data_IF_531753538228
#
_entry.id   IF_531753538228
#
_cell.length_a   1.000
_cell.length_b   1.000
_cell.length_c   1.000
_cell.angle_alpha   90.00
_cell.angle_beta   90.00
_cell.angle_gamma   90.00
#
_symmetry.space_group_name_H-M   'P 1'
#
loop_
_entity.id
_entity.type
_entity.pdbx_description
1 polymer ?
#
# COMPACT_ATOMS: atom_id res chain seq x y z
N UNK A 1 19.09 -1.43 -28.75
CA UNK A 1 17.53 -1.06 -28.08
C UNK A 1 16.86 -1.67 -27.43
N UNK A 2 17.35 -1.76 -25.86
CA UNK A 2 16.29 -2.33 -24.87
C UNK A 2 15.04 -1.37 -25.30
N UNK A 3 13.47 -2.29 -24.45
CA UNK A 3 12.28 -2.02 -24.17
C UNK A 3 12.45 0.02 -23.67
N UNK A 4 13.38 -0.36 -23.15
CA UNK A 4 13.79 1.25 -21.78
C UNK A 4 14.22 2.00 -22.94
N UNK A 5 15.16 1.92 -23.75
CA UNK A 5 16.10 2.72 -24.60
C UNK A 5 15.16 3.34 -26.03
N UNK A 6 13.60 2.55 -26.01
CA UNK A 6 12.96 2.78 -27.12
C UNK A 6 11.65 3.76 -26.25
N UNK A 7 11.61 3.97 -24.59
CA UNK A 7 10.88 4.28 -23.93
C UNK A 7 10.95 5.98 -24.04
N UNK A 8 10.62 7.02 -24.54
CA UNK A 8 10.54 8.51 -24.58
C UNK A 8 8.87 8.78 -24.50
N UNK A 9 9.09 8.92 -22.73
CA UNK A 9 7.58 9.31 -22.45
C UNK A 9 7.59 10.60 -22.56
N UNK A 10 8.32 11.81 -22.93
CA UNK A 10 8.34 13.07 -22.64
C UNK A 10 7.97 13.16 -24.35
N UNK A 11 8.04 12.49 -25.40
CA UNK A 11 8.49 12.68 -26.66
C UNK A 11 7.13 12.30 -27.34
N UNK A 12 6.31 10.85 -26.23
CA UNK A 12 5.01 10.76 -26.39
C UNK A 12 4.09 11.60 -26.08
N UNK A 13 4.40 13.09 -25.31
CA UNK A 13 3.44 13.75 -24.41
C UNK A 13 3.33 13.66 -22.87
N UNK A 14 4.36 13.22 -22.33
CA UNK A 14 3.81 12.41 -20.80
C UNK A 14 4.78 13.71 -20.38
N UNK A 15 3.85 14.18 -19.20
CA UNK A 15 4.73 15.31 -18.61
C UNK A 15 4.75 15.26 -16.77
N UNK A 16 5.59 15.27 -16.09
CA UNK A 16 5.49 14.98 -14.48
C UNK A 16 6.08 16.03 -13.81
N UNK A 17 4.55 16.66 -13.14
CA UNK A 17 4.71 17.64 -12.24
C UNK A 17 5.45 16.77 -10.40
N UNK A 18 6.27 18.24 -10.27
CA UNK A 18 6.36 17.36 -8.57
C UNK A 18 5.85 18.66 -7.82
N UNK A 19 5.52 18.61 -6.66
CA UNK A 19 5.18 19.51 -5.62
C UNK A 19 3.38 19.77 -6.29
N UNK A 20 3.18 19.67 -7.15
CA UNK A 20 1.33 19.49 -7.17
C UNK A 20 0.73 18.65 -6.78
N UNK A 21 0.22 19.70 -5.11
CA UNK A 21 -0.95 18.14 -4.53
C UNK A 21 -2.70 18.56 -5.26
N UNK A 22 -3.11 17.23 -5.47
CA UNK A 22 -4.39 17.27 -5.77
C UNK A 22 -5.13 17.73 -4.77
N UNK A 23 -5.89 18.30 -4.25
CA UNK A 23 -7.14 18.98 -3.39
C UNK A 23 -8.26 17.77 -3.77
N UNK A 24 -8.70 18.57 -4.92
CA UNK A 24 -9.66 18.06 -5.12
C UNK A 24 -10.38 17.40 -6.66
N UNK A 25 -11.18 16.75 -7.20
CA UNK A 25 -11.36 16.23 -8.48
C UNK A 25 -12.62 17.25 -8.84
N UNK A 26 -12.33 17.78 -10.02
CA UNK A 26 -13.21 18.53 -10.60
C UNK A 26 -14.43 17.82 -11.32
N UNK A 27 -15.53 18.81 -11.88
CA UNK A 27 -16.75 18.34 -12.01
C UNK A 27 -17.76 18.95 -13.07
N UNK A 28 -17.86 18.33 -14.26
CA UNK A 28 -18.77 19.22 -15.57
C UNK A 28 -20.25 19.76 -14.37
N UNK A 29 -20.15 20.97 -14.89
CA UNK A 29 -21.42 21.29 -14.44
C UNK A 29 -21.60 22.02 -12.65
N UNK A 30 -19.85 21.86 -12.12
CA UNK A 30 -19.80 22.37 -10.52
C UNK A 30 -20.13 20.39 -9.78
N UNK A 31 -20.07 21.66 -8.29
CA UNK A 31 -20.08 20.26 -6.98
C UNK A 31 -21.36 19.93 -7.30
N UNK A 32 -22.68 20.00 -7.96
CA UNK A 32 -23.73 19.92 -7.45
C UNK A 32 -23.96 18.92 -9.06
N UNK A 33 -24.16 17.57 -8.56
CA UNK A 33 -24.61 17.16 -10.11
C UNK A 33 -26.40 17.27 -9.71
N UNK A 34 -26.18 17.63 -11.35
CA UNK A 34 -27.72 18.17 -12.10
C UNK A 34 -28.67 16.03 -11.78
N UNK A 35 -29.45 16.67 -11.01
CA UNK A 35 -30.60 15.30 -10.61
C UNK A 35 -31.02 14.65 -11.91
N UNK A 36 -30.39 13.14 -12.25
CA UNK A 36 -30.81 12.34 -12.74
C UNK A 36 -29.51 11.96 -13.96
N UNK A 37 -28.25 12.28 -13.76
CA UNK A 37 -27.21 11.93 -14.70
C UNK A 37 -26.07 11.16 -13.63
N UNK A 38 -25.29 10.25 -14.54
CA UNK A 38 -24.03 10.45 -13.71
C UNK A 38 -22.93 11.30 -13.93
N UNK A 39 -22.39 11.50 -12.66
CA UNK A 39 -21.76 13.03 -12.45
C UNK A 39 -20.21 12.95 -13.36
N UNK A 40 -19.73 13.50 -14.33
CA UNK A 40 -18.81 13.76 -15.04
C UNK A 40 -17.52 14.46 -14.62
N UNK A 41 -16.32 13.56 -14.27
CA UNK A 41 -15.12 14.58 -14.10
C UNK A 41 -14.26 15.34 -15.31
N UNK A 42 -13.95 16.19 -14.85
CA UNK A 42 -13.39 17.30 -16.30
C UNK A 42 -11.83 17.58 -15.72
N UNK A 43 -11.26 16.58 -15.02
CA UNK A 43 -10.00 17.74 -14.47
C UNK A 43 -9.49 17.36 -12.87
N UNK A 44 -8.97 18.07 -12.33
CA UNK A 44 -8.13 18.17 -10.49
C UNK A 44 -7.84 19.20 -10.14
N UNK A 45 -8.22 20.33 -9.25
CA UNK A 45 -7.71 20.85 -8.53
C UNK A 45 -6.46 20.86 -7.61
N UNK A 46 -5.16 21.59 -7.93
CA UNK A 46 -4.33 20.92 -6.88
C UNK A 46 -4.23 22.55 -5.80
N UNK A 47 -3.70 21.97 -4.69
CA UNK A 47 -3.35 23.10 -3.15
C UNK A 47 -3.48 24.38 -3.45
N UNK A 48 -2.61 25.02 -4.80
CA UNK A 48 -2.24 26.71 -5.09
C UNK A 48 -3.96 27.14 -6.04
N UNK A 49 -4.77 25.97 -6.08
CA UNK A 49 -5.79 26.89 -6.84
C UNK A 49 -5.72 26.57 -8.30
N UNK A 50 -4.72 25.89 -9.11
CA UNK A 50 -4.70 25.60 -10.23
C UNK A 50 -5.61 24.67 -10.42
N UNK A 51 -6.00 24.83 -12.11
CA UNK A 51 -6.98 23.56 -12.30
C UNK A 51 -6.61 23.13 -13.79
N UNK A 52 -6.49 21.75 -13.40
CA UNK A 52 -6.06 20.35 -14.78
C UNK A 52 -7.04 20.43 -15.11
N UNK A 53 -6.76 20.17 -16.75
CA UNK A 53 -8.54 19.69 -17.01
C UNK A 53 -7.89 18.48 -17.92
N UNK A 54 -8.96 17.17 -17.69
CA UNK A 54 -8.38 16.05 -18.57
C UNK A 54 -9.77 15.44 -18.67
N UNK A 55 -9.81 14.54 -19.65
CA UNK A 55 -10.72 13.55 -20.34
C UNK A 55 -11.19 12.36 -19.35
N UNK A 56 -9.84 11.92 -18.61
CA UNK A 56 -9.91 10.77 -17.62
C UNK A 56 -9.04 11.24 -16.44
N UNK A 57 -9.21 10.97 -15.57
CA UNK A 57 -8.39 11.06 -14.09
C UNK A 57 -8.78 9.66 -13.91
N UNK A 58 -6.89 9.02 -13.26
CA UNK A 58 -6.44 7.73 -12.74
C UNK A 58 -6.04 8.30 -11.45
N UNK A 59 -6.57 8.02 -10.49
CA UNK A 59 -6.06 7.66 -9.12
C UNK A 59 -5.63 6.71 -8.73
N UNK A 60 -4.20 7.18 -8.76
CA UNK A 60 -2.67 6.33 -8.07
C UNK A 60 -2.23 6.94 -6.70
N UNK A 61 -2.84 7.44 -5.98
CA UNK A 61 -2.58 8.24 -5.01
C UNK A 61 -2.45 7.60 -3.67
N UNK A 62 -2.44 6.28 -3.87
CA UNK A 62 -1.90 5.27 -2.48
C UNK A 62 -3.56 5.04 -1.67
N UNK A 63 -3.86 3.94 -1.24
CA UNK A 63 -4.94 3.15 -0.30
C UNK A 63 -5.27 5.17 0.57
N UNK A 64 -4.27 5.41 0.83
CA UNK A 64 -5.07 7.15 1.49
C UNK A 64 -5.55 7.88 0.97
N UNK A 65 -4.50 8.26 -0.01
CA UNK A 65 -4.71 9.31 -0.87
C UNK A 65 -5.86 9.46 -1.82
N UNK A 66 -6.06 8.05 -2.47
CA UNK A 66 -7.26 8.16 -2.90
C UNK A 66 -8.86 7.62 -2.15
N UNK A 67 -8.56 7.40 -0.92
CA UNK A 67 -9.56 7.39 -0.18
C UNK A 67 -10.41 8.64 0.09
N UNK A 68 -9.28 9.79 -0.17
CA UNK A 68 -9.53 11.14 0.69
C UNK A 68 -9.92 12.13 -0.39
N UNK A 69 -9.49 11.89 -1.87
CA UNK A 69 -9.66 12.51 -3.18
C UNK A 69 -11.24 11.85 -3.37
N UNK A 70 -11.83 10.42 -3.13
CA UNK A 70 -12.76 10.18 -3.49
C UNK A 70 -14.12 10.87 -2.35
N UNK A 71 -13.65 10.58 -1.16
CA UNK A 71 -14.67 10.90 0.23
C UNK A 71 -15.04 12.48 0.02
N UNK A 72 -13.40 12.90 -0.27
CA UNK A 72 -13.96 14.70 -0.61
C UNK A 72 -14.60 15.32 -1.65
N UNK A 73 -14.33 13.92 -2.91
CA UNK A 73 -15.38 14.64 -3.61
C UNK A 73 -17.02 14.60 -3.93
N UNK A 74 -17.14 13.79 -2.58
CA UNK A 74 -18.83 13.17 -2.35
C UNK A 74 -18.98 11.73 -3.12
N UNK A 75 -18.23 10.59 -3.18
CA UNK A 75 -17.80 9.56 -3.57
C UNK A 75 -17.97 8.71 -2.50
N UNK A 76 -19.06 8.86 -1.97
CA UNK A 76 -19.01 8.20 -0.54
C UNK A 76 -20.15 6.35 0.03
N UNK A 77 -21.23 6.80 -0.67
CA UNK A 77 -22.40 6.06 -0.93
C UNK A 77 -23.06 5.84 -1.83
N UNK A 78 -23.74 7.07 -2.61
CA UNK A 78 -24.44 7.24 -3.77
C UNK A 78 -24.36 6.41 -4.73
N UNK A 79 -24.76 5.35 -4.48
CA UNK A 79 -24.57 3.89 -6.01
C UNK A 79 -24.26 2.55 -4.64
N UNK A 80 -24.11 2.84 -3.72
CA UNK A 80 -23.37 1.57 -2.98
C UNK A 80 -22.67 1.37 -2.40
N UNK A 81 -21.65 2.08 -3.06
CA UNK A 81 -19.76 1.93 -2.74
C UNK A 81 -19.69 2.44 -1.06
N UNK A 82 -18.61 1.17 -0.05
CA UNK A 82 -18.12 1.45 0.73
C UNK A 82 -16.55 2.34 0.44
N UNK A 83 -16.04 3.53 0.02
CA UNK A 83 -14.90 3.86 -0.15
C UNK A 83 -14.49 3.68 1.17
N UNK A 84 -13.19 3.32 1.25
CA UNK A 84 -12.50 3.47 2.66
C UNK A 84 -12.88 2.37 3.61
N UNK A 85 -13.63 1.68 3.72
CA UNK A 85 -14.35 0.49 4.45
C UNK A 85 -13.57 -0.66 4.13
N UNK A 86 -13.43 -1.37 5.07
CA UNK A 86 -12.69 -2.77 4.88
C UNK A 86 -11.42 -2.83 4.24
N UNK A 87 -10.57 -2.08 4.93
CA UNK A 87 -9.17 -2.01 4.49
C UNK A 87 -8.41 -2.66 4.73
N UNK A 88 -7.31 -3.19 4.22
CA UNK A 88 -6.46 -4.62 5.35
C UNK A 88 -5.12 -4.10 5.01
N UNK A 89 -4.46 -4.18 6.26
CA UNK A 89 -3.18 -3.86 6.29
C UNK A 89 -2.25 -5.48 7.24
N UNK A 90 -0.95 -5.68 7.07
CA UNK A 90 -0.20 -6.79 7.54
C UNK A 90 0.10 -6.71 8.84
N UNK A 91 -0.35 -6.50 9.66
CA UNK A 91 0.05 -6.31 11.32
C UNK A 91 1.53 -6.61 11.50
N UNK A 92 2.45 -6.37 12.06
CA UNK A 92 3.33 -6.83 12.12
C UNK A 92 3.86 -6.43 13.40
N UNK A 93 5.18 -7.28 14.36
CA UNK A 93 5.57 -7.02 16.01
C UNK A 93 7.12 -7.03 15.50
N UNK A 94 8.02 -6.10 15.52
CA UNK A 94 8.95 -5.37 15.38
C UNK A 94 9.98 -6.28 16.97
N UNK A 95 10.65 -7.19 16.72
CA UNK A 95 11.43 -8.07 17.69
C UNK A 95 12.93 -7.40 17.55
N UNK A 96 13.21 -6.34 18.59
CA UNK A 96 14.68 -5.84 18.48
C UNK A 96 15.62 -7.10 19.15
N UNK A 97 16.66 -6.90 17.93
CA UNK A 97 18.16 -7.40 18.27
C UNK A 97 19.19 -6.67 18.87
N UNK A 98 19.43 -7.35 20.30
CA UNK A 98 20.77 -6.99 21.31
C UNK A 98 21.79 -7.13 20.52
N UNK A 99 22.35 -5.42 20.33
CA UNK A 99 23.65 -6.01 19.98
C UNK A 99 24.70 -6.64 20.61
N UNK A 100 25.20 -7.19 20.05
CA UNK A 100 26.36 -8.07 20.19
C UNK A 100 27.36 -7.58 20.37
N UNK A 101 27.46 -7.89 21.46
CA UNK A 101 28.89 -6.55 21.93
C UNK A 101 30.61 -7.34 21.32
N UNK A 102 30.57 -8.43 20.99
CA UNK A 102 31.69 -9.42 20.73
C UNK A 102 31.30 -8.87 18.76
N UNK A 103 30.39 -8.68 18.61
CA UNK A 103 30.47 -7.92 17.03
C UNK A 103 30.26 -6.52 17.03
N UNK A 104 31.70 -6.41 16.34
CA UNK A 104 31.97 -5.11 15.46
C UNK A 104 30.72 -4.56 15.24
N UNK A 105 30.98 -2.99 15.21
CA UNK A 105 30.41 -1.95 14.28
C UNK A 105 30.21 -2.25 12.97
N UNK A 106 29.59 -2.98 12.58
CA UNK A 106 29.64 -3.83 10.73
C UNK A 106 28.90 -5.36 10.92
N UNK A 107 29.03 -5.75 12.04
CA UNK A 107 28.13 -6.80 11.70
C UNK A 107 26.76 -7.04 11.68
N UNK A 108 25.86 -6.72 10.84
CA UNK A 108 24.44 -7.02 10.37
C UNK A 108 24.31 -8.62 10.22
N UNK A 109 23.14 -8.67 10.27
CA UNK A 109 22.79 -10.24 9.72
C UNK A 109 22.89 -10.66 8.03
N UNK A 110 23.67 -9.98 7.49
CA UNK A 110 24.54 -10.42 6.29
C UNK A 110 26.05 -9.58 6.19
N UNK A 111 27.18 -10.64 6.13
CA UNK A 111 28.09 -10.57 5.61
C UNK A 111 27.82 -10.75 4.10
N UNK A 112 28.11 -9.54 3.64
CA UNK A 112 28.67 -9.41 2.08
C UNK A 112 29.34 -7.88 2.42
N UNK A 113 30.62 -8.34 1.96
CA UNK A 113 31.64 -7.14 1.53
C UNK A 113 31.62 -6.35 -0.03
N UNK A 114 30.24 -5.95 -0.04
CA UNK A 114 29.88 -5.03 -1.31
C UNK A 114 29.98 -3.50 -0.69
N UNK A 115 30.24 -3.03 0.58
CA UNK A 115 30.02 -1.44 0.43
C UNK A 115 30.96 -0.98 0.07
N UNK A 116 31.50 -1.34 -1.54
CA UNK A 116 32.41 -0.82 -1.90
C UNK A 116 31.05 0.45 -3.56
N UNK A 117 30.17 -0.44 -3.66
CA UNK A 117 29.36 -0.28 -4.81
C UNK A 117 28.25 -0.53 -4.24
N UNK A 118 27.70 -0.33 -3.63
CA UNK A 118 26.04 0.09 -3.65
C UNK A 118 25.11 0.50 -2.48
N UNK A 119 23.70 0.46 -2.11
CA UNK A 119 23.20 0.86 -1.11
C UNK A 119 22.81 -1.11 -0.41
N UNK A 120 23.24 -1.19 0.95
CA UNK A 120 22.80 -2.49 1.29
C UNK A 120 21.65 -3.30 1.09
N UNK A 121 21.24 -4.61 0.92
CA UNK A 121 20.54 -4.64 0.88
C UNK A 121 19.52 -5.39 2.14
N UNK A 122 18.16 -4.19 1.99
CA UNK A 122 17.76 -4.16 3.86
C UNK A 122 17.18 -5.43 3.98
N UNK A 123 16.71 -6.33 3.20
CA UNK A 123 15.87 -7.39 3.36
C UNK A 123 15.83 -8.40 2.01
N UNK A 124 16.93 -9.70 2.57
CA UNK A 124 17.63 -10.45 1.45
C UNK A 124 16.61 -11.41 1.40
N UNK A 125 16.36 -11.97 2.70
CA UNK A 125 15.48 -13.48 3.31
C UNK A 125 14.08 -12.83 3.45
N UNK A 126 13.11 -13.70 3.55
CA UNK A 126 11.87 -13.82 4.28
C UNK A 126 11.60 -15.49 4.56
N UNK A 127 11.45 -15.86 5.45
CA UNK A 127 10.89 -17.07 6.07
C UNK A 127 9.57 -16.91 6.43
N UNK A 128 9.13 -18.05 5.91
CA UNK A 128 7.69 -18.31 5.89
C UNK A 128 7.04 -19.00 7.17
N UNK A 129 6.50 -19.17 8.02
CA UNK A 129 5.85 -19.70 8.62
C UNK A 129 4.73 -19.95 8.86
N UNK A 130 4.26 -21.61 8.70
CA UNK A 130 2.82 -22.59 8.84
C UNK A 130 2.52 -22.32 9.72
N UNK A 131 1.21 -21.80 10.36
CA UNK A 131 0.73 -22.49 11.36
C UNK A 131 -0.42 -23.82 11.70
N UNK A 132 -0.61 -24.53 12.49
CA UNK A 132 -2.18 -25.18 12.55
C UNK A 132 -3.02 -24.67 12.50
N UNK A 133 -4.04 -25.32 11.13
CA UNK A 133 -5.60 -24.79 11.36
C UNK A 133 -5.93 -24.47 13.10
N UNK A 134 -6.65 -22.85 12.84
CA UNK A 134 -7.28 -22.00 13.75
C UNK A 134 -9.11 -22.54 13.70
N UNK A 135 -9.53 -21.36 14.35
CA UNK A 135 -10.68 -21.76 13.40
C UNK A 135 -11.39 -21.45 12.48
N UNK A 136 -12.47 -22.23 12.45
CA UNK A 136 -13.12 -21.85 11.12
C UNK A 136 -12.30 -21.78 9.47
N UNK A 137 -11.21 -22.90 9.88
CA UNK A 137 -10.25 -22.94 8.48
C UNK A 137 -9.08 -22.23 8.43
N UNK A 138 -9.22 -21.13 8.73
CA UNK A 138 -8.00 -20.12 9.03
C UNK A 138 -6.96 -20.60 9.54
N UNK A 139 -5.94 -20.19 8.10
CA UNK A 139 -4.30 -21.27 8.61
C UNK A 139 -3.29 -19.83 8.88
N UNK A 140 -3.01 -19.10 9.92
CA UNK A 140 -2.25 -17.97 9.91
C UNK A 140 -0.97 -18.14 8.72
N UNK A 141 -0.55 -17.21 8.06
CA UNK A 141 0.10 -17.51 7.15
C UNK A 141 1.28 -16.02 7.91
N UNK A 142 2.64 -16.35 8.18
CA UNK A 142 3.49 -15.39 9.12
C UNK A 142 4.66 -14.96 8.33
N UNK A 143 5.20 -14.02 7.76
CA UNK A 143 6.58 -13.67 7.55
C UNK A 143 7.83 -13.56 8.13
N UNK A 144 8.51 -13.82 8.76
CA UNK A 144 9.54 -13.88 9.28
C UNK A 144 10.83 -12.79 8.43
N UNK A 145 11.11 -11.64 8.92
CA UNK A 145 12.04 -10.48 8.10
C UNK A 145 13.28 -10.18 8.82
N UNK A 146 14.06 -10.72 8.77
CA UNK A 146 15.58 -10.28 9.62
C UNK A 146 15.85 -8.53 8.36
N UNK A 147 16.01 -7.59 9.36
CA UNK A 147 16.25 -6.44 8.70
C UNK A 147 18.10 -6.48 8.74
N UNK A 148 18.78 -6.43 7.01
CA UNK A 148 20.22 -6.96 7.43
C UNK A 148 20.76 -5.27 8.18
N UNK A 149 20.16 -4.64 8.19
CA UNK A 149 20.49 -3.70 8.95
C UNK A 149 19.70 -2.39 9.63
N UNK A 150 19.64 -1.82 10.86
CA UNK A 150 18.89 -0.93 11.02
C UNK A 150 18.44 -0.18 10.41
N UNK A 151 16.76 0.56 9.99
CA UNK A 151 16.15 1.11 9.16
C UNK A 151 16.34 2.83 9.53
N UNK A 152 17.38 3.10 10.67
CA UNK A 152 17.66 4.55 10.45
C UNK A 152 18.77 4.65 9.46
N UNK A 153 19.74 3.51 8.82
CA UNK A 153 20.92 3.12 8.34
C UNK A 153 20.16 4.01 6.65
N UNK A 154 18.87 3.53 6.04
CA UNK A 154 18.33 3.84 4.90
C UNK A 154 17.37 4.71 4.68
N UNK A 155 16.66 4.71 5.57
CA UNK A 155 15.58 6.06 5.83
C UNK A 155 16.15 7.70 6.21
N UNK A 156 16.42 8.51 5.46
CA UNK A 156 17.03 9.66 6.05
C UNK A 156 16.10 10.48 7.33
N UNK A 157 16.48 11.09 8.09
CA UNK A 157 16.05 11.71 8.80
C UNK A 157 15.01 10.60 10.24
N UNK A 158 15.11 9.85 9.90
CA UNK A 158 14.71 8.39 11.28
C UNK A 158 15.73 8.86 12.62
N UNK A 159 15.16 8.39 13.78
CA UNK A 159 15.96 8.18 15.26
C UNK A 159 16.85 6.89 15.25
N UNK A 160 17.63 6.74 15.62
CA UNK A 160 18.72 5.52 15.94
C UNK A 160 17.42 4.89 16.07
N UNK A 161 17.93 3.45 16.02
CA UNK A 161 16.83 2.27 15.99
C UNK A 161 17.74 0.92 16.61
N UNK A 162 17.45 0.34 17.09
CA UNK A 162 17.83 -1.43 17.31
C UNK A 162 18.04 -1.88 15.42
N UNK A 163 18.75 -3.07 15.29
CA UNK A 163 18.24 -3.76 14.21
C UNK A 163 17.30 -4.54 14.99
N UNK A 164 16.05 -4.86 13.99
CA UNK A 164 14.87 -5.58 14.25
C UNK A 164 14.79 -6.86 13.15
N UNK A 165 14.41 -7.96 13.76
CA UNK A 165 13.51 -8.68 12.91
C UNK A 165 11.61 -8.88 13.18
N UNK A 166 11.17 -8.50 11.74
CA UNK A 166 9.66 -8.24 11.74
C UNK A 166 8.91 -9.50 12.04
N UNK A 167 8.52 -9.72 12.50
CA UNK A 167 7.27 -11.06 12.15
C UNK A 167 5.67 -9.99 11.69
N UNK A 168 5.28 -10.46 10.29
CA UNK A 168 4.23 -9.99 9.83
C UNK A 168 3.17 -11.19 9.35
N UNK A 169 2.20 -10.83 9.76
CA UNK A 169 1.04 -11.74 9.25
C UNK A 169 0.33 -11.34 8.34
N UNK A 170 0.28 -11.71 7.21
CA UNK A 170 0.32 -12.05 6.12
C UNK A 170 -1.30 -12.69 5.18
N UNK A 171 -2.42 -12.63 6.24
CA UNK A 171 -3.61 -13.27 5.63
C UNK A 171 -4.32 -13.09 7.29
N UNK A 172 -4.06 -11.81 7.86
CA UNK A 172 -5.17 -11.02 8.34
C UNK A 172 -6.66 -11.28 8.44
N UNK A 173 -7.42 -11.08 9.07
CA UNK A 173 -8.77 -11.50 9.27
C UNK A 173 -9.58 -10.35 9.89
N UNK A 174 -8.74 -9.33 10.48
CA UNK A 174 -9.17 -7.48 10.86
C UNK A 174 -9.65 -6.83 9.90
N UNK A 175 -10.56 -6.04 9.65
CA UNK A 175 -10.67 -5.03 8.58
C UNK A 175 -10.41 -3.75 9.35
N UNK A 176 -9.88 -2.78 8.97
CA UNK A 176 -10.01 -1.39 8.85
C UNK A 176 -11.22 -0.28 8.51
N UNK A 177 -10.54 1.17 8.29
CA UNK A 177 -11.42 2.15 7.86
C UNK A 177 -10.29 3.29 7.68
N UNK A 178 -10.29 3.92 6.36
CA UNK A 178 -9.68 5.29 5.63
C UNK A 178 -10.64 6.12 6.71
N UNK A 179 -10.46 7.68 6.48
CA UNK A 179 -11.43 8.43 6.80
C UNK A 179 -11.35 9.61 5.69
N UNK A 180 -12.20 10.49 5.88
CA UNK A 180 -11.72 11.89 4.65
C UNK A 180 -10.77 12.43 5.06
N UNK A 181 -10.13 12.50 6.06
CA UNK A 181 -9.35 13.40 6.82
C UNK A 181 -8.23 12.68 6.27
N UNK A 182 -8.01 11.46 6.08
CA UNK A 182 -6.96 10.22 5.71
C UNK A 182 -6.32 9.49 6.91
N UNK A 183 -6.97 10.38 8.06
CA UNK A 183 -7.06 8.97 9.24
C UNK A 183 -7.19 7.63 9.10
N UNK A 184 -6.39 6.49 9.77
CA UNK A 184 -6.42 5.23 9.48
C UNK A 184 -6.62 4.82 10.86
N UNK A 185 -8.04 4.15 10.96
CA UNK A 185 -8.73 3.35 12.05
C UNK A 185 -8.30 1.66 11.98
N UNK A 186 -7.22 1.15 11.95
CA UNK A 186 -7.02 -0.20 12.07
C UNK A 186 -7.33 -1.33 13.11
N UNK A 187 -8.87 -1.58 14.03
CA UNK A 187 -8.82 -2.28 15.55
C UNK A 187 -7.91 -3.17 14.98
N UNK A 188 -7.52 -3.37 16.49
CA UNK A 188 -6.59 -5.10 16.93
C UNK A 188 -8.21 -6.37 16.68
N UNK A 189 -7.88 -7.39 16.01
CA UNK A 189 -8.29 -8.23 15.71
C UNK A 189 -7.79 -9.50 16.90
N UNK A 190 -8.63 -10.05 18.12
CA UNK A 190 -8.11 -10.99 19.18
C UNK A 190 -7.37 -12.59 18.38
N UNK A 191 -7.97 -12.64 16.87
CA UNK A 191 -7.07 -13.88 16.16
C UNK A 191 -5.82 -13.08 15.28
N UNK A 192 -5.90 -12.58 15.35
CA UNK A 192 -4.74 -11.72 14.62
C UNK A 192 -3.62 -11.54 15.76
N UNK A 193 -3.96 -11.00 16.48
CA UNK A 193 -3.21 -10.79 17.82
C UNK A 193 -2.48 -11.68 18.28
N UNK A 194 -3.55 -12.81 18.48
CA UNK A 194 -3.01 -14.43 19.23
C UNK A 194 -1.82 -14.84 18.02
N UNK A 195 -2.22 -14.81 16.88
CA UNK A 195 -1.39 -16.05 15.81
C UNK A 195 0.08 -15.00 16.05
N UNK A 196 0.07 -13.66 15.46
CA UNK A 196 0.68 -12.98 15.76
C UNK A 196 1.77 -13.23 16.91
N UNK A 197 1.20 -12.67 18.10
CA UNK A 197 2.16 -12.89 19.27
C UNK A 197 2.68 -14.20 19.60
N UNK A 198 2.05 -15.18 19.01
CA UNK A 198 2.75 -16.70 19.02
C UNK A 198 3.66 -17.28 18.50
N UNK A 199 3.46 -16.19 17.50
CA UNK A 199 4.44 -16.05 15.88
C UNK A 199 6.09 -15.83 16.56
N UNK A 200 5.92 -14.33 17.06
CA UNK A 200 7.03 -13.86 17.68
C UNK A 200 8.02 -14.72 18.85
N UNK A 201 6.68 -15.11 19.32
CA UNK A 201 7.45 -15.91 21.09
C UNK A 201 8.39 -17.19 20.58
N UNK A 202 7.50 -17.84 19.45
CA UNK A 202 8.35 -18.78 18.36
C UNK A 202 9.67 -18.33 17.95
N UNK A 203 9.50 -17.24 17.29
CA UNK A 203 10.83 -16.58 16.55
C UNK A 203 12.14 -16.29 17.64
N UNK A 204 11.75 -15.78 18.71
CA UNK A 204 12.24 -15.09 19.87
C UNK A 204 12.84 -16.01 20.75
N UNK A 205 12.03 -17.09 20.88
CA UNK A 205 12.38 -18.82 21.60
C UNK A 205 13.82 -19.08 21.06
N UNK A 206 13.42 -19.54 19.40
CA UNK A 206 14.16 -19.84 18.86
C UNK A 206 15.56 -19.53 18.09
N UNK A 207 15.60 -18.06 18.04
CA UNK A 207 16.47 -17.12 18.03
C UNK A 207 17.54 -16.71 19.08
N UNK A 208 17.07 -17.25 20.57
CA UNK A 208 17.52 -17.06 21.88
C UNK A 208 17.71 -15.50 22.18
N UNK A 209 16.59 -14.51 21.65
CA UNK A 209 16.07 -13.19 22.05
C UNK A 209 15.15 -12.50 22.98
N UNK A 210 15.85 -11.81 23.57
CA UNK A 210 15.23 -11.69 24.84
C UNK A 210 14.97 -10.01 24.21
N UNK A 211 14.70 -9.71 23.16
CA UNK A 211 14.66 -7.82 22.74
C UNK A 211 13.61 -7.11 23.31
N UNK A 212 13.26 -6.22 23.12
CA UNK A 212 11.76 -5.45 23.11
C UNK A 212 11.42 -5.89 22.55
N UNK A 213 9.81 -5.93 22.12
CA UNK A 213 8.95 -6.08 20.76
C UNK A 213 7.75 -4.69 20.52
N UNK A 214 7.85 -4.31 19.57
CA UNK A 214 7.09 -2.97 19.28
C UNK A 214 6.02 -3.08 18.26
N UNK A 215 5.12 -2.79 18.19
CA UNK A 215 4.00 -2.89 17.43
C UNK A 215 4.21 -1.82 16.39
N UNK A 216 3.65 -2.77 15.01
CA UNK A 216 3.66 -1.69 13.78
C UNK A 216 3.14 -2.42 12.66
N UNK A 217 2.88 -1.96 11.18
CA UNK A 217 2.49 -2.74 10.13
C UNK A 217 3.53 -2.42 9.17
N UNK A 218 2.89 -3.60 7.90
CA UNK A 218 4.16 -3.45 6.77
C UNK A 218 3.88 -1.99 6.00
N UNK A 219 3.00 -1.54 6.11
CA UNK A 219 2.42 -0.52 5.18
C UNK A 219 2.15 -0.92 4.23
N UNK A 220 1.18 -1.95 3.96
CA UNK A 220 0.58 -2.94 2.84
C UNK A 220 -0.68 -2.44 2.70
N UNK A 221 -1.16 -1.42 3.05
CA UNK A 221 -2.63 -0.99 3.33
C UNK A 221 -3.43 -1.19 2.04
N UNK A 222 -4.48 -1.71 1.63
CA UNK A 222 -4.88 -2.26 0.40
C UNK A 222 -6.94 -2.02 0.86
N UNK A 223 -7.33 -2.20 -0.08
CA UNK A 223 -9.14 -2.17 -0.30
C UNK A 223 -9.30 -1.48 -0.14
N UNK A 224 -9.53 0.14 -0.12
CA UNK A 224 -10.33 1.07 0.30
C UNK A 224 -11.24 1.47 -1.42
N UNK A 225 -10.72 1.16 -2.17
CA UNK A 225 -12.05 1.33 -3.42
C UNK A 225 -11.59 -0.19 -4.58
N UNK A 226 -12.17 -1.19 -3.50
CA UNK A 226 -12.50 -2.32 -4.51
C UNK A 226 -12.91 -2.80 -5.86
N UNK A 227 -12.23 -3.36 -6.43
CA UNK A 227 -13.16 -4.23 -7.88
C UNK A 227 -14.07 -4.72 -7.50
N UNK A 228 -15.13 -4.94 -8.25
CA UNK A 228 -16.63 -5.67 -7.75
C UNK A 228 -17.44 -4.37 -6.74
N UNK A 229 -17.10 -3.89 -5.97
CA UNK A 229 -17.66 -2.93 -4.57
C UNK A 229 -17.24 -1.58 -5.29
N UNK A 230 -16.56 -0.84 -5.46
CA UNK A 230 -16.24 0.36 -5.80
C UNK A 230 -15.83 0.81 -7.23
N UNK A 231 -14.95 -0.16 -7.45
CA UNK A 231 -14.83 0.12 -9.02
C UNK A 231 -15.21 -1.04 -10.07
N UNK A 232 -15.30 -1.10 -11.47
CA UNK A 232 -15.11 -2.60 -12.13
C UNK A 232 -14.28 -2.99 -12.02
N UNK A 233 -14.08 -4.21 -13.04
CA UNK A 233 -12.90 -4.47 -13.43
C UNK A 233 -11.67 -3.83 -14.24
N UNK A 234 -12.15 -2.78 -14.72
CA UNK A 234 -11.70 -1.90 -15.29
C UNK A 234 -11.45 -0.64 -14.66
N UNK A 235 -11.52 -0.61 -13.33
CA UNK A 235 -10.83 0.23 -12.30
C UNK A 235 -11.85 1.32 -12.16
N UNK A 236 -12.67 1.31 -13.35
CA UNK A 236 -13.75 2.82 -13.45
C UNK A 236 -14.41 3.09 -12.02
N UNK A 237 -14.48 4.23 -11.01
CA UNK A 237 -15.27 4.34 -9.92
C UNK A 237 -16.41 4.50 -10.35
N UNK A 238 -17.33 3.72 -10.16
CA UNK A 238 -19.05 3.42 -10.13
C UNK A 238 -19.48 4.41 -9.75
N UNK A 239 -20.78 5.05 -10.63
CA UNK A 239 -21.72 6.10 -10.60
C UNK A 239 -21.40 7.18 -10.54
N UNK A 240 -20.09 7.53 -11.21
CA UNK A 240 -19.53 8.74 -11.85
C UNK A 240 -18.80 8.22 -13.37
N UNK A 241 -18.50 9.79 -14.11
CA UNK A 241 -17.46 9.46 -15.45
C UNK A 241 -16.37 10.12 -15.44
N UNK A 242 -15.09 9.49 -16.27
CA UNK A 242 -14.09 9.64 -15.89
C UNK A 242 -13.31 9.49 -14.67
N UNK A 243 -13.13 8.73 -13.96
CA UNK A 243 -12.64 8.40 -13.12
C UNK A 243 -11.99 7.00 -12.72
N UNK A 244 -10.51 6.52 -13.13
CA UNK A 244 -10.45 5.51 -12.46
C UNK A 244 -9.65 5.50 -11.43
N UNK A 245 -9.48 3.96 -11.09
CA UNK A 245 -8.25 3.86 -9.93
C UNK A 245 -7.21 2.96 -10.04
N UNK A 246 -6.28 2.99 -9.58
CA UNK A 246 -4.75 2.05 -10.62
C UNK A 246 -3.96 1.75 -9.49
N UNK A 247 -4.30 2.01 -8.08
CA UNK A 247 -3.13 1.51 -6.98
C UNK A 247 -3.85 0.32 -5.76
N UNK A 248 -3.44 0.00 -5.03
CA UNK A 248 -3.75 -0.93 -4.35
C UNK A 248 -5.28 -0.47 -3.17
N UNK A 249 -5.84 0.47 -3.52
CA UNK A 249 -6.83 0.27 -2.89
C UNK A 249 -8.68 -0.14 -3.92
N UNK A 250 -7.20 -0.78 -5.01
CA UNK A 250 -8.40 -1.40 -5.62
C UNK A 250 -8.52 -3.17 -5.90
N UNK A 251 -7.26 -3.72 -4.84
CA UNK A 251 -7.56 -4.91 -4.41
C UNK A 251 -8.48 -5.65 -3.83
N UNK A 252 -9.14 -6.53 -4.10
CA UNK A 252 -10.27 -7.12 -3.62
C UNK A 252 -9.85 -7.72 -2.24
N UNK A 253 -8.89 -8.23 -2.14
CA UNK A 253 -8.35 -8.72 -1.02
C UNK A 253 -6.90 -8.39 -0.66
N UNK A 254 -6.03 -8.20 0.33
CA UNK A 254 -4.97 -8.08 0.64
C UNK A 254 -4.15 -9.47 0.42
N UNK A 255 -3.30 -9.18 -0.78
CA UNK A 255 -2.25 -10.60 -1.07
C UNK A 255 -1.24 -10.97 -0.10
N UNK A 256 -1.48 -12.36 0.36
CA UNK A 256 -0.52 -12.92 1.29
C UNK A 256 1.07 -12.74 1.04
N UNK A 257 1.38 -11.54 0.91
CA UNK A 257 2.94 -11.27 0.51
C UNK A 257 2.90 -9.50 0.63
N UNK A 258 3.98 -9.21 0.23
CA UNK A 258 4.25 -7.70 -0.30
C UNK A 258 3.06 -7.36 -1.46
N UNK A 259 2.79 -6.09 -1.47
CA UNK A 259 1.21 -5.95 -2.60
C UNK A 259 1.91 -5.44 -4.11
N UNK A 260 3.90 -4.98 -3.92
CA UNK A 260 4.12 -4.22 -5.02
C UNK A 260 3.73 -4.48 -5.94
N UNK A 261 4.12 -6.03 -6.39
CA UNK A 261 3.81 -6.59 -8.15
C UNK A 261 2.57 -7.07 -7.98
N UNK A 262 1.77 -7.01 -7.20
CA UNK A 262 0.33 -7.10 -7.60
C UNK A 262 -0.15 -6.36 -7.65
N UNK A 263 0.30 -4.83 -7.81
CA UNK A 263 -0.45 -3.39 -7.60
C UNK A 263 0.44 -3.22 -9.00
N UNK A 264 1.75 -3.30 -9.40
CA UNK A 264 2.03 -3.26 -10.80
C UNK A 264 1.42 -4.49 -11.52
N UNK A 265 1.09 -5.46 -11.24
CA UNK A 265 0.35 -6.36 -12.32
C UNK A 265 -0.93 -5.77 -12.76
N UNK A 266 -1.86 -4.61 -11.96
CA UNK A 266 -3.20 -4.91 -11.62
C UNK A 266 -2.96 -3.69 -12.55
N UNK A 267 -1.91 -2.50 -12.12
CA UNK A 267 -1.79 -1.55 -13.36
C UNK A 267 -1.73 -1.59 -14.36
N UNK A 268 -1.09 -2.34 -15.11
CA UNK A 268 -0.75 -2.80 -16.13
C UNK A 268 -2.13 -2.85 -16.98
N UNK A 269 -2.30 -4.23 -16.53
CA UNK A 269 -3.77 -4.98 -16.74
C UNK A 269 -4.62 -3.54 -16.80
N UNK A 270 -5.20 -2.48 -16.34
CA UNK A 270 -6.10 -1.47 -16.34
C UNK A 270 -5.26 -0.46 -17.28
N UNK A 271 -4.41 -0.39 -17.51
CA UNK A 271 -3.61 0.55 -18.58
C UNK A 271 -3.79 -0.50 -20.07
N UNK A 272 -4.05 -1.53 -20.40
CA UNK A 272 -4.17 -2.13 -21.32
C UNK A 272 -5.59 -2.06 -21.71
N UNK A 273 -6.56 -2.46 -20.97
CA UNK A 273 -7.89 -1.75 -21.20
C UNK A 273 -7.99 -0.35 -21.28
N UNK A 274 -7.49 0.36 -20.90
CA UNK A 274 -7.38 2.05 -21.12
C UNK A 274 -7.47 2.27 -22.48
N UNK A 275 -6.35 1.84 -22.97
CA UNK A 275 -5.95 1.93 -24.35
C UNK A 275 -6.40 1.06 -25.54
N UNK A 276 -6.95 0.43 -24.90
CA UNK A 276 -8.01 -0.41 -26.00
C UNK A 276 -9.07 0.02 -26.33
N UNK A 277 -9.79 0.62 -25.31
CA UNK A 277 -11.97 1.54 -25.34
C UNK A 277 -11.06 2.75 -25.93
N UNK A 278 -10.02 3.41 -26.12
CA UNK A 278 -9.28 4.31 -26.20
C UNK A 278 -8.09 5.10 -26.88
N UNK A 279 -7.82 4.65 -27.82
CA UNK A 279 -6.31 4.91 -28.71
C UNK A 279 -6.68 6.22 -27.91
N UNK A 280 -5.46 6.97 -27.76
CA UNK A 280 -5.10 7.77 -27.18
C UNK A 280 -4.69 9.07 -28.30
#
# INVERSE_FOLDING_TARGET
MTAFDAWDPAGAGARVRTGAAVRELSWAGGAVGGAGGARRCVGVVLDDDEAITARQVVLCAGTIGTTVLLLGSGIDGAGGHSVGHGVQEHPELLLDVPADPAAGAGAGLGTGADAADGLPTLLSHVVRLEFPERERGWVPEVEVRPYAIPMHRVIPGLVEVPQRIGVALMNPVGGGRVHADGSVHLPGDPRDATALAEATAFVAERLGIAGAVTRSTSQHLSGAARIGEVCDDSGRVLGVEGVRVADASVLPSLPRCGPYYTVLAVAEDLAVRMATERAW
#
